data_IF_390505043204
#
_entry.id   IF_390505043204
#
_cell.length_a   1.000
_cell.length_b   1.000
_cell.length_c   1.000
_cell.angle_alpha   90.00
_cell.angle_beta   90.00
_cell.angle_gamma   90.00
#
_symmetry.space_group_name_H-M   'P 1'
#
loop_
_entity.id
_entity.type
_entity.pdbx_description
1 polymer ?
#
# COMPACT_ATOMS: atom_id res chain seq x y z
N UNK A 1 17.86 -25.56 17.81
CA UNK A 1 16.49 -26.40 17.11
C UNK A 1 15.04 -25.54 16.88
N UNK A 2 14.83 -24.18 16.44
CA UNK A 2 13.50 -24.01 16.47
C UNK A 2 12.53 -23.78 15.33
N UNK A 3 12.10 -25.25 14.96
CA UNK A 3 11.19 -24.83 14.28
C UNK A 3 10.64 -23.57 13.91
N UNK A 4 10.80 -23.38 12.56
CA UNK A 4 10.04 -21.92 12.38
C UNK A 4 7.93 -22.05 12.49
N UNK A 5 7.82 -21.61 13.55
CA UNK A 5 6.30 -22.11 13.72
C UNK A 5 5.55 -20.79 11.89
N UNK A 6 5.43 -21.89 10.91
CA UNK A 6 5.35 -20.68 9.76
C UNK A 6 4.24 -20.28 10.26
N UNK A 7 3.20 -21.03 10.60
CA UNK A 7 1.81 -20.46 10.59
C UNK A 7 1.92 -19.18 12.02
N UNK A 8 2.22 -19.35 13.68
CA UNK A 8 2.20 -18.44 14.07
C UNK A 8 2.98 -17.32 13.69
N UNK A 9 4.23 -17.01 12.77
CA UNK A 9 4.55 -15.77 11.65
C UNK A 9 3.56 -15.37 10.76
N UNK A 10 2.92 -16.06 10.31
CA UNK A 10 1.65 -15.78 8.83
C UNK A 10 0.84 -14.99 9.65
N UNK A 11 0.24 -14.92 11.02
CA UNK A 11 -0.92 -14.69 11.86
C UNK A 11 -0.56 -13.72 12.53
N UNK A 12 0.58 -13.54 12.98
CA UNK A 12 0.95 -12.47 13.84
C UNK A 12 1.54 -10.93 12.81
N UNK A 13 2.14 -11.73 11.68
CA UNK A 13 2.16 -10.42 10.42
C UNK A 13 0.59 -10.28 10.06
N UNK A 14 -0.50 -11.08 9.85
CA UNK A 14 -1.65 -10.60 9.51
C UNK A 14 -2.46 -9.40 10.82
N UNK A 15 -2.14 -9.71 11.79
CA UNK A 15 -2.28 -9.15 13.09
C UNK A 15 -1.92 -7.97 13.05
N UNK A 16 -0.76 -7.69 12.64
CA UNK A 16 0.15 -6.50 12.30
C UNK A 16 -0.08 -5.74 11.71
N UNK A 17 -0.55 -6.69 10.01
CA UNK A 17 -1.08 -5.91 8.94
C UNK A 17 -2.58 -5.28 9.04
N UNK A 18 -3.26 -5.92 10.23
CA UNK A 18 -4.65 -5.39 10.45
C UNK A 18 -4.67 -4.44 11.19
N UNK A 19 -3.59 -4.29 12.20
CA UNK A 19 -3.63 -2.66 13.20
C UNK A 19 -3.34 -1.97 12.66
N UNK A 20 -1.67 -2.41 11.61
CA UNK A 20 -1.46 -1.27 10.91
C UNK A 20 -2.14 -0.35 10.26
N UNK A 21 -2.85 -1.07 9.46
CA UNK A 21 -4.36 -0.60 8.31
C UNK A 21 -5.07 -0.17 9.22
N UNK A 22 -5.68 -0.12 10.11
CA UNK A 22 -6.56 -0.15 11.30
C UNK A 22 -6.95 1.49 11.52
N UNK A 23 -4.94 2.05 12.08
CA UNK A 23 -4.78 3.17 12.37
C UNK A 23 -4.82 4.20 11.17
N UNK A 24 -3.88 3.86 9.44
CA UNK A 24 -3.61 4.60 9.20
C UNK A 24 -4.87 4.51 8.10
N UNK A 25 -5.70 3.63 7.98
CA UNK A 25 -7.18 3.94 7.13
C UNK A 25 -7.72 5.57 6.91
N UNK A 26 -7.92 6.42 7.99
CA UNK A 26 -8.20 7.44 7.84
C UNK A 26 -7.24 8.14 6.85
N UNK A 27 -6.01 8.73 7.35
CA UNK A 27 -5.49 9.04 6.80
C UNK A 27 -4.96 8.77 5.36
N UNK A 28 -5.49 7.68 5.04
CA UNK A 28 -5.42 6.85 3.63
C UNK A 28 -6.45 7.50 2.72
N UNK A 29 -7.77 7.25 3.08
CA UNK A 29 -9.12 8.43 2.75
C UNK A 29 -8.63 8.97 2.47
N UNK A 30 -8.56 10.57 3.69
CA UNK A 30 -8.49 11.56 3.47
C UNK A 30 -7.13 12.24 1.88
N UNK A 31 -6.01 11.45 2.40
CA UNK A 31 -4.94 11.69 0.85
C UNK A 31 -5.67 11.46 -0.02
N UNK A 32 -6.37 9.96 -0.39
CA UNK A 32 -7.18 9.45 -2.05
C UNK A 32 -8.09 10.66 -2.22
N UNK A 33 -8.41 11.43 -1.09
CA UNK A 33 -9.92 12.46 -1.57
C UNK A 33 -8.86 13.54 -2.30
N UNK A 34 -7.73 13.96 -1.72
CA UNK A 34 -7.13 14.91 -1.52
C UNK A 34 -6.72 14.93 -3.19
N UNK A 35 -6.25 13.88 -3.43
CA UNK A 35 -5.52 13.55 -4.55
C UNK A 35 -6.51 13.24 -5.61
N UNK A 36 -7.71 13.21 -5.51
CA UNK A 36 -8.74 12.82 -6.68
C UNK A 36 -9.68 13.80 -6.47
N UNK A 37 -9.41 14.72 -5.66
CA UNK A 37 -10.52 15.97 -5.73
C UNK A 37 -10.47 16.70 -6.96
N UNK A 38 -11.41 17.11 -6.96
CA UNK A 38 -12.24 17.64 -8.99
C UNK A 38 -12.16 19.76 -8.25
N UNK A 39 -11.73 20.04 -9.22
CA UNK A 39 -11.67 21.61 -8.91
C UNK A 39 -12.92 22.21 -9.42
N UNK A 40 -13.71 22.59 -8.78
CA UNK A 40 -14.95 22.84 -9.68
C UNK A 40 -14.96 24.89 -8.97
N UNK A 41 -14.92 25.57 -10.30
CA UNK A 41 -15.12 26.77 -10.20
C UNK A 41 -13.69 27.11 -9.55
N UNK A 42 -12.50 26.56 -10.30
CA UNK A 42 -11.38 27.34 -9.95
C UNK A 42 -11.22 26.88 -8.97
N UNK A 43 -11.81 26.43 -7.63
CA UNK A 43 -11.36 26.75 -6.16
C UNK A 43 -11.18 25.02 -5.67
N UNK A 44 -10.36 24.41 -5.49
CA UNK A 44 -9.90 23.19 -4.45
C UNK A 44 -11.53 22.55 -3.55
N UNK A 45 -12.11 22.00 -3.80
CA UNK A 45 -13.02 21.28 -3.02
C UNK A 45 -12.44 21.32 -0.95
N UNK A 46 -11.15 20.66 -1.45
CA UNK A 46 -10.33 21.03 0.10
C UNK A 46 -9.12 21.49 0.12
N UNK A 47 -9.06 22.60 0.69
CA UNK A 47 -7.81 23.37 1.40
C UNK A 47 -6.55 22.62 1.81
N UNK A 48 -6.60 21.60 2.77
CA UNK A 48 -5.67 21.24 3.12
C UNK A 48 -5.68 19.43 3.44
N UNK A 49 -5.60 18.89 3.66
CA UNK A 49 -5.47 17.54 4.83
C UNK A 49 -6.43 17.35 5.41
N UNK A 50 -6.39 18.51 6.63
CA UNK A 50 -7.24 18.55 7.71
C UNK A 50 -8.41 19.44 7.49
N UNK A 51 -9.00 20.24 6.67
CA UNK A 51 -9.79 20.31 6.22
C UNK A 51 -10.91 19.25 5.09
N UNK A 52 -10.06 18.67 4.86
CA UNK A 52 -10.89 17.41 4.07
C UNK A 52 -10.64 16.49 5.30
N UNK A 53 -10.41 16.23 6.12
CA UNK A 53 -10.47 14.97 7.14
C UNK A 53 -11.76 15.81 7.97
N UNK A 54 -11.90 17.00 8.45
CA UNK A 54 -12.68 17.61 9.03
C UNK A 54 -14.08 17.94 8.54
N UNK A 55 -14.06 18.15 6.88
CA UNK A 55 -15.36 17.97 6.30
C UNK A 55 -15.92 16.82 6.29
N UNK A 56 -15.13 15.69 5.71
CA UNK A 56 -15.55 14.05 5.47
C UNK A 56 -16.10 13.48 7.62
N UNK A 57 -15.38 13.94 8.22
CA UNK A 57 -16.15 13.54 9.85
C UNK A 57 -16.62 14.07 9.95
N UNK A 58 -17.28 15.47 9.74
CA UNK A 58 -18.53 16.28 9.93
C UNK A 58 -20.18 15.95 8.77
N UNK A 59 -19.49 15.57 7.21
CA UNK A 59 -20.34 15.21 6.15
C UNK A 59 -20.57 13.52 6.81
N UNK A 60 -20.09 12.86 6.58
CA UNK A 60 -20.17 11.29 6.88
C UNK A 60 -20.05 10.99 7.66
N UNK A 61 -19.67 11.63 9.16
CA UNK A 61 -19.69 10.87 10.67
C UNK A 61 -18.15 10.03 10.40
N UNK A 62 -18.21 9.74 11.79
CA UNK A 62 -17.19 9.15 12.12
C UNK A 62 -16.19 7.52 11.24
N UNK A 63 -17.59 6.92 11.00
CA UNK A 63 -17.75 6.03 10.51
C UNK A 63 -17.90 5.70 8.87
N UNK A 64 -17.75 7.12 8.30
CA UNK A 64 -17.62 7.43 7.01
C UNK A 64 -15.84 7.63 6.54
N UNK A 65 -15.20 8.28 7.83
CA UNK A 65 -13.55 7.86 7.95
C UNK A 65 -13.07 6.49 7.37
N UNK A 66 -14.09 5.01 7.75
CA UNK A 66 -13.77 4.10 7.46
C UNK A 66 -14.67 3.17 5.88
N UNK A 67 -15.05 3.86 5.53
CA UNK A 67 -15.79 3.69 4.25
C UNK A 67 -15.09 3.43 2.99
N UNK A 68 -15.31 1.76 2.82
CA UNK A 68 -13.79 1.09 1.76
C UNK A 68 -12.95 0.41 2.70
N UNK A 69 -13.08 0.44 4.05
CA UNK A 69 -11.62 -0.36 4.99
C UNK A 69 -12.20 -1.73 4.79
N UNK A 70 -13.46 -2.38 4.31
CA UNK A 70 -12.91 -4.12 4.00
C UNK A 70 -12.26 -4.25 3.09
N UNK A 71 -12.34 -3.40 2.14
CA UNK A 71 -11.89 -3.69 0.79
C UNK A 71 -10.10 -3.43 0.90
N UNK A 72 -10.06 -2.50 1.71
CA UNK A 72 -8.25 -2.31 2.14
C UNK A 72 -7.57 -3.38 3.14
N UNK A 73 -8.66 -3.65 4.09
CA UNK A 73 -8.24 -4.94 5.09
C UNK A 73 -7.76 -6.40 4.18
N UNK A 74 -9.09 -6.54 3.20
CA UNK A 74 -8.94 -7.70 2.42
C UNK A 74 -7.70 -7.82 1.37
N UNK A 75 -6.81 -6.39 1.77
CA UNK A 75 -5.91 -6.81 0.18
C UNK A 75 -4.46 -6.49 0.80
N UNK A 76 -4.42 -5.66 1.43
CA UNK A 76 -3.40 -5.06 2.43
C UNK A 76 -2.63 -6.21 3.33
N UNK A 77 -3.48 -6.66 4.08
CA UNK A 77 -3.29 -7.39 4.96
C UNK A 77 -2.12 -8.95 4.65
N UNK A 78 -2.78 -9.61 3.58
CA UNK A 78 -1.96 -10.78 3.12
C UNK A 78 -0.91 -9.64 2.45
N UNK A 79 -0.90 -8.90 1.64
CA UNK A 79 0.48 -8.61 1.12
C UNK A 79 1.78 -7.82 2.73
N UNK A 80 1.06 -7.92 3.53
CA UNK A 80 1.95 -6.75 4.51
C UNK A 80 2.68 -8.35 5.66
N UNK A 81 1.69 -9.70 5.42
CA UNK A 81 2.07 -10.50 6.25
C UNK A 81 2.91 -11.90 5.44
N UNK A 82 2.49 -11.63 3.47
CA UNK A 82 3.48 -12.33 3.11
C UNK A 82 4.99 -11.10 2.96
N UNK A 83 5.17 -10.32 3.06
CA UNK A 83 6.13 -9.39 3.04
C UNK A 83 6.99 -9.62 3.96
N UNK A 84 6.13 -9.82 5.82
CA UNK A 84 6.96 -10.34 6.84
C UNK A 84 8.13 -11.06 6.21
N UNK A 85 6.63 -12.77 6.70
CA UNK A 85 7.47 -13.78 6.77
C UNK A 85 7.94 -14.27 5.83
N UNK A 86 8.00 -14.18 4.52
CA UNK A 86 9.38 -13.99 3.46
C UNK A 86 10.53 -12.91 4.15
N UNK A 87 10.26 -11.85 4.53
CA UNK A 87 11.76 -11.14 4.91
C UNK A 87 12.13 -12.40 6.06
N UNK A 88 11.36 -13.06 7.09
CA UNK A 88 12.18 -13.75 8.13
C UNK A 88 12.29 -14.96 7.53
N UNK A 89 11.86 -15.69 6.44
CA UNK A 89 12.16 -17.00 5.88
C UNK A 89 13.34 -16.72 4.92
N UNK A 90 13.48 -15.72 3.83
CA UNK A 90 14.88 -15.20 3.51
C UNK A 90 16.25 -15.44 4.09
N UNK A 91 15.76 -14.64 4.76
CA UNK A 91 17.06 -14.04 6.36
C UNK A 91 17.51 -15.31 7.49
N UNK A 92 16.58 -16.33 7.79
CA UNK A 92 16.29 -17.54 8.07
C UNK A 92 17.83 -18.55 7.33
N UNK A 93 17.65 -18.47 5.94
CA UNK A 93 18.16 -19.41 5.04
C UNK A 93 19.56 -18.49 4.70
N UNK A 94 19.96 -17.27 4.71
CA UNK A 94 20.85 -16.70 4.03
C UNK A 94 21.70 -16.37 5.25
N UNK A 95 21.16 -16.74 6.27
CA UNK A 95 22.13 -16.65 7.89
C UNK A 95 23.37 -18.05 7.44
N UNK A 96 24.67 -17.29 7.52
CA UNK A 96 26.13 -18.43 7.93
C UNK A 96 26.68 -18.08 9.05
N UNK A 97 26.65 -18.68 9.78
CA UNK A 97 27.87 -18.46 11.00
C UNK A 97 26.87 -17.53 11.94
N UNK A 98 25.57 -17.77 12.18
CA UNK A 98 25.15 -16.88 13.34
C UNK A 98 24.73 -15.24 12.68
N UNK A 99 25.59 -14.77 11.98
CA UNK A 99 25.84 -13.46 11.25
C UNK A 99 25.02 -13.29 10.10
N UNK A 100 24.51 -11.90 9.20
CA UNK A 100 23.96 -11.70 8.27
C UNK A 100 24.68 -10.71 7.57
N UNK A 101 25.61 -10.79 7.08
CA UNK A 101 26.78 -9.86 6.45
C UNK A 101 25.74 -8.85 5.47
N UNK A 102 25.55 -7.45 5.29
CA UNK A 102 24.78 -6.81 4.57
C UNK A 102 24.60 -6.77 3.11
N UNK A 103 25.47 -7.41 2.31
CA UNK A 103 24.86 -7.93 1.07
C UNK A 103 23.88 -9.00 1.13
N UNK A 104 23.85 -9.82 2.15
CA UNK A 104 23.32 -11.18 2.37
C UNK A 104 21.38 -10.16 3.02
N UNK A 105 21.81 -9.57 3.63
CA UNK A 105 20.40 -8.82 4.09
C UNK A 105 19.80 -8.11 2.85
N UNK A 106 20.42 -7.23 2.07
CA UNK A 106 20.15 -7.19 0.55
C UNK A 106 19.22 -8.19 -0.20
N UNK A 107 19.97 -9.19 -0.32
CA UNK A 107 19.23 -9.70 -0.96
C UNK A 107 18.20 -10.84 -0.09
N UNK A 108 17.85 -10.82 0.80
CA UNK A 108 17.27 -10.93 1.39
C UNK A 108 15.73 -10.40 1.52
N UNK A 109 16.06 -9.12 2.11
CA UNK A 109 15.27 -8.18 1.44
C UNK A 109 14.27 -7.89 -0.20
N UNK A 110 15.52 -8.74 -1.52
CA UNK A 110 14.90 -8.50 -2.43
C UNK A 110 14.51 -9.64 -3.08
N UNK A 111 14.93 -10.87 -2.25
CA UNK A 111 14.06 -12.22 -2.23
C UNK A 111 13.30 -12.19 -1.61
N UNK A 112 12.57 -11.50 -0.58
CA UNK A 112 11.15 -11.98 -0.29
C UNK A 112 10.51 -10.08 -0.70
N UNK A 113 10.75 -9.89 -1.20
CA UNK A 113 10.21 -8.81 -2.24
C UNK A 113 9.69 -9.12 -3.84
N UNK A 114 10.17 -10.29 -3.99
CA UNK A 114 10.08 -11.05 -5.40
C UNK A 114 8.76 -11.69 -4.90
N UNK A 115 9.38 -12.67 -3.63
CA UNK A 115 7.91 -13.60 -3.09
C UNK A 115 6.86 -12.98 -3.36
N UNK A 116 6.72 -11.71 -2.15
CA UNK A 116 5.75 -10.85 -2.15
C UNK A 116 4.99 -10.58 -3.66
N UNK A 117 5.75 -9.96 -4.70
CA UNK A 117 5.30 -9.14 -5.81
C UNK A 117 4.18 -10.54 -6.61
N UNK A 118 5.11 -11.47 -6.46
CA UNK A 118 4.46 -12.59 -7.30
C UNK A 118 3.16 -13.47 -6.39
N UNK A 119 2.91 -13.27 -5.79
CA UNK A 119 1.69 -13.70 -5.20
C UNK A 119 0.81 -12.78 -4.81
N UNK A 120 1.13 -11.26 -4.61
CA UNK A 120 0.15 -10.25 -4.68
C UNK A 120 -0.15 -9.05 -5.79
N UNK A 121 0.78 -9.51 -7.09
CA UNK A 121 0.08 -8.92 -8.64
C UNK A 121 -1.02 -9.54 -8.69
N UNK A 122 -1.88 -10.74 -8.53
CA UNK A 122 -3.18 -10.47 -9.12
C UNK A 122 -3.71 -9.87 -8.06
N UNK A 123 -3.60 -9.70 -6.56
CA UNK A 123 -4.38 -8.85 -5.66
C UNK A 123 -4.22 -7.64 -5.78
N UNK A 124 -3.32 -7.02 -6.45
CA UNK A 124 -3.28 -5.35 -6.61
C UNK A 124 -3.84 -4.80 -7.66
N UNK A 125 -3.84 -5.58 -8.72
CA UNK A 125 -4.69 -5.62 -10.05
C UNK A 125 -6.39 -5.82 -9.65
N UNK A 126 -6.63 -6.82 -9.04
CA UNK A 126 -8.23 -7.23 -8.43
C UNK A 126 -8.42 -5.29 -7.45
N UNK A 127 -7.73 -5.13 -6.50
CA UNK A 127 -7.67 -3.66 -5.81
C UNK A 127 -7.63 -2.78 -6.63
N UNK A 128 -7.32 -2.15 -7.68
CA UNK A 128 -7.22 -1.43 -8.81
C UNK A 128 -8.73 -1.30 -9.19
N UNK A 129 -9.00 -2.28 -9.81
CA UNK A 129 -10.29 -2.90 -10.88
C UNK A 129 -11.18 -2.65 -9.82
N UNK A 130 -11.65 -3.12 -8.42
CA UNK A 130 -12.48 -2.74 -7.26
C UNK A 130 -12.58 -1.24 -6.48
N UNK A 131 -11.64 -0.30 -6.62
CA UNK A 131 -11.66 0.97 -6.51
C UNK A 131 -12.01 1.75 -7.57
N UNK A 132 -11.57 1.55 -9.08
CA UNK A 132 -11.90 2.20 -9.91
C UNK A 132 -13.72 1.66 -10.21
N UNK A 133 -14.31 0.41 -10.16
CA UNK A 133 -15.57 0.02 -10.09
C UNK A 133 -16.23 0.70 -9.15
N UNK A 134 -15.83 1.13 -7.98
CA UNK A 134 -16.74 1.83 -6.91
C UNK A 134 -16.32 3.28 -7.46
N UNK A 135 -15.35 4.11 -8.01
CA UNK A 135 -15.42 4.90 -8.35
C UNK A 135 -16.56 5.50 -9.28
N UNK A 136 -16.59 4.51 -10.36
CA UNK A 136 -17.98 4.38 -11.54
C UNK A 136 -19.10 4.60 -10.78
N UNK A 137 -19.41 3.58 -10.05
CA UNK A 137 -20.90 3.53 -9.21
C UNK A 137 -21.24 5.18 -8.60
N UNK A 138 -20.35 5.61 -7.69
CA UNK A 138 -20.05 6.94 -7.07
C UNK A 138 -20.55 8.16 -7.82
N UNK A 139 -19.56 8.09 -8.83
CA UNK A 139 -20.34 9.18 -10.06
C UNK A 139 -21.28 8.94 -10.39
N UNK A 140 -21.95 7.59 -11.43
CA UNK A 140 -23.40 7.38 -11.85
C UNK A 140 -24.48 8.26 -10.77
N UNK A 141 -24.24 7.76 -9.38
CA UNK A 141 -24.91 7.78 -7.93
C UNK A 141 -25.21 9.66 -8.08
N UNK A 142 -23.90 10.50 -8.34
CA UNK A 142 -23.88 11.98 -7.99
C UNK A 142 -24.61 12.34 -9.07
N UNK A 143 -24.45 11.79 -10.71
CA UNK A 143 -24.87 12.39 -11.60
C UNK A 143 -26.79 12.20 -11.78
N UNK A 144 -27.27 11.38 -10.54
CA UNK A 144 -28.81 11.33 -11.03
C UNK A 144 -29.54 12.10 -9.78
N UNK A 145 -28.72 12.33 -8.59
CA UNK A 145 -28.76 13.13 -7.82
C UNK A 145 -29.33 14.62 -7.78
N UNK A 146 -28.93 14.56 -9.41
CA UNK A 146 -29.17 15.75 -9.96
C UNK A 146 -30.80 16.47 -10.22
N UNK A 147 -31.41 14.99 -10.69
CA UNK A 147 -33.04 15.57 -10.96
C UNK A 147 -33.66 14.31 -10.50
N UNK A 148 -35.09 14.68 -10.03
CA UNK A 148 -36.32 14.03 -9.77
C UNK A 148 -35.92 12.83 -9.06
N UNK A 149 -36.01 12.65 -7.56
CA UNK A 149 -36.26 12.11 -6.35
C UNK A 149 -37.59 11.18 -6.62
N UNK A 150 -38.66 10.78 -7.38
CA UNK A 150 -39.60 10.15 -7.59
C UNK A 150 -39.32 8.73 -7.79
N UNK A 151 -38.32 8.50 -8.99
CA UNK A 151 -38.27 7.65 -9.68
C UNK A 151 -36.83 6.14 -9.00
N UNK A 152 -36.26 7.27 -7.86
CA UNK A 152 -34.96 6.70 -7.37
C UNK A 152 -35.02 5.24 -5.97
N UNK A 153 -36.35 5.30 -6.06
CA UNK A 153 -36.49 4.39 -5.14
C UNK A 153 -36.70 2.32 -5.47
N UNK A 154 -36.62 2.19 -7.10
CA UNK A 154 -36.97 1.27 -7.77
C UNK A 154 -35.23 1.13 -7.59
N UNK A 155 -35.00 2.29 -8.19
CA UNK A 155 -33.65 1.96 -9.23
C UNK A 155 -32.36 1.96 -8.25
N UNK A 156 -32.42 2.52 -7.05
CA UNK A 156 -31.24 2.55 -6.12
C UNK A 156 -31.78 0.40 -5.67
N UNK A 157 -32.92 -0.16 -5.42
CA UNK A 157 -33.11 -0.85 -4.97
C UNK A 157 -32.15 -2.22 -6.33
N UNK A 158 -32.21 -2.09 -7.37
CA UNK A 158 -31.99 -2.26 -8.80
C UNK A 158 -30.34 -2.49 -8.54
N UNK A 159 -29.91 -1.33 -8.03
CA UNK A 159 -28.38 -1.06 -8.54
C UNK A 159 -27.01 -1.44 -7.45
N UNK A 160 -28.55 -1.50 -5.79
CA UNK A 160 -27.56 -2.55 -4.89
C UNK A 160 -27.67 -4.21 -5.38
N UNK A 161 -28.28 -4.41 -6.40
CA UNK A 161 -28.15 -6.02 -6.49
C UNK A 161 -26.94 -6.80 -7.51
N UNK A 162 -25.76 -5.65 -7.57
CA UNK A 162 -24.88 -6.21 -8.74
C UNK A 162 -23.64 -5.53 -7.97
N UNK A 163 -23.48 -5.68 -6.42
CA UNK A 163 -22.14 -5.51 -6.00
C UNK A 163 -21.25 -6.46 -7.19
N UNK A 164 -20.43 -6.47 -7.59
CA UNK A 164 -19.44 -6.68 -8.78
C UNK A 164 -18.47 -7.45 -7.63
N UNK A 165 -18.61 -8.67 -7.43
CA UNK A 165 -17.69 -9.20 -6.11
C UNK A 165 -16.41 -9.87 -6.92
N UNK A 166 -15.37 -9.47 -6.14
CA UNK A 166 -14.17 -9.80 -6.28
C UNK A 166 -14.04 -11.40 -7.74
N UNK A 167 -14.66 -12.45 -6.95
CA UNK A 167 -14.35 -13.12 -7.72
C UNK A 167 -15.34 -13.33 -8.91
N UNK A 168 -16.16 -12.65 -9.78
CA UNK A 168 -16.55 -12.00 -10.63
C UNK A 168 -15.86 -11.56 -11.56
N UNK A 169 -14.99 -10.24 -11.26
CA UNK A 169 -14.27 -9.42 -11.71
C UNK A 169 -13.02 -10.69 -12.14
N UNK A 170 -12.77 -11.68 -11.22
CA UNK A 170 -11.49 -12.67 -11.57
C UNK A 170 -11.67 -13.41 -12.60
N UNK A 171 -13.44 -13.83 -12.49
CA UNK A 171 -13.59 -14.87 -13.70
C UNK A 171 -13.69 -14.16 -14.64
N UNK A 172 -14.20 -12.83 -15.06
CA UNK A 172 -14.60 -11.77 -16.49
C UNK A 172 -13.05 -11.69 -16.87
N UNK A 173 -12.22 -11.62 -15.67
CA UNK A 173 -10.68 -11.36 -16.03
C UNK A 173 -9.51 -12.13 -16.54
N UNK A 174 -10.11 -13.42 -15.99
CA UNK A 174 -9.64 -14.35 -16.78
C UNK A 174 -10.27 -14.89 -18.22
N UNK A 175 -11.34 -15.23 -18.19
CA UNK A 175 -11.74 -15.08 -19.31
C UNK A 175 -11.57 -14.18 -20.35
N UNK A 176 -11.77 -12.79 -20.34
CA UNK A 176 -11.03 -11.52 -21.52
C UNK A 176 -9.39 -11.66 -21.55
N UNK A 177 -8.78 -11.89 -20.77
CA UNK A 177 -7.70 -11.74 -20.89
C UNK A 177 -6.47 -13.05 -20.72
N UNK A 178 -7.15 -14.00 -20.55
CA UNK A 178 -6.46 -15.37 -19.70
C UNK A 178 -5.49 -15.27 -18.70
N UNK A 179 -4.98 -16.06 -18.22
CA UNK A 179 -4.08 -15.95 -16.57
C UNK A 179 -3.25 -15.49 -16.57
N UNK A 180 -2.15 -15.02 -17.78
CA UNK A 180 -1.29 -14.00 -17.85
C UNK A 180 -1.61 -12.74 -17.79
N UNK A 181 -2.77 -12.38 -18.17
CA UNK A 181 -3.53 -11.23 -17.74
C UNK A 181 -3.79 -10.67 -16.28
N UNK A 182 -3.80 -11.87 -15.24
CA UNK A 182 -3.58 -10.77 -14.21
C UNK A 182 -2.10 -10.57 -13.51
N UNK A 183 -1.06 -10.34 -14.66
CA UNK A 183 0.12 -10.22 -14.19
C UNK A 183 0.70 -9.02 -14.68
N UNK A 184 -0.46 -8.45 -15.35
CA UNK A 184 -0.37 -7.38 -16.15
C UNK A 184 -0.03 -6.06 -15.35
N UNK A 185 1.64 -5.44 -15.12
CA UNK A 185 1.85 -4.09 -14.31
C UNK A 185 3.18 -5.42 -13.25
N UNK A 186 3.59 -6.52 -13.44
CA UNK A 186 4.43 -7.07 -12.65
C UNK A 186 5.53 -6.22 -12.59
N UNK A 187 6.29 -5.70 -13.93
CA UNK A 187 7.32 -4.84 -14.14
C UNK A 187 7.25 -3.75 -13.11
N UNK A 188 6.44 -2.97 -13.40
CA UNK A 188 5.90 -1.76 -12.53
C UNK A 188 5.64 -2.16 -10.91
N UNK A 189 5.33 -2.99 -10.68
CA UNK A 189 5.16 -3.37 -8.92
C UNK A 189 6.68 -4.20 -8.45
N UNK A 190 7.26 -5.28 -9.55
CA UNK A 190 8.98 -5.52 -9.20
C UNK A 190 9.73 -4.37 -9.12
N UNK A 191 9.53 -3.26 -9.54
CA UNK A 191 10.42 -2.00 -9.98
C UNK A 191 10.58 -1.10 -8.77
N UNK A 192 9.22 -1.45 -7.92
CA UNK A 192 8.56 -0.35 -6.79
C UNK A 192 9.18 -1.42 -5.60
N UNK A 193 8.89 -2.28 -5.58
CA UNK A 193 8.50 -3.63 -4.05
C UNK A 193 10.01 -4.17 -3.62
N UNK A 194 10.82 -4.59 -4.89
CA UNK A 194 12.11 -4.68 -4.69
C UNK A 194 12.92 -3.86 -3.57
N UNK A 195 12.87 -2.64 -4.70
CA UNK A 195 13.77 -1.43 -4.07
C UNK A 195 13.96 -0.97 -2.93
N UNK A 196 12.81 -0.70 -2.20
CA UNK A 196 11.60 -0.64 -1.30
C UNK A 196 12.29 -1.69 -0.16
N UNK A 197 12.01 -2.79 -0.26
CA UNK A 197 12.19 -3.70 0.31
C UNK A 197 14.27 -4.14 0.74
N UNK A 198 14.87 -3.95 -0.79
CA UNK A 198 16.03 -3.74 -0.19
C UNK A 198 16.74 -3.52 0.89
N UNK A 199 16.37 -1.96 0.41
CA UNK A 199 16.10 -0.55 1.49
C UNK A 199 15.73 -0.69 2.88
N UNK A 200 14.44 -1.09 3.12
CA UNK A 200 13.61 -1.10 4.00
C UNK A 200 14.12 -1.88 5.32
N UNK A 201 14.33 -3.53 4.89
CA UNK A 201 14.28 -4.56 5.89
C UNK A 201 15.86 -4.25 6.45
N UNK A 202 17.21 -3.47 5.44
CA UNK A 202 18.38 -3.84 6.31
C UNK A 202 18.37 -3.07 7.55
N UNK A 203 17.73 -1.25 6.92
CA UNK A 203 17.40 -0.20 7.64
C UNK A 203 16.84 -0.21 8.87
N UNK A 204 15.89 -0.91 8.80
CA UNK A 204 15.05 -1.54 9.91
C UNK A 204 16.18 -2.24 10.93
N UNK A 205 16.35 -3.14 10.44
CA UNK A 205 17.42 -4.27 11.16
C UNK A 205 18.45 -3.56 12.32
N UNK A 206 19.11 -2.84 11.58
CA UNK A 206 20.07 -1.43 12.01
C UNK A 206 20.18 -1.38 12.69
N UNK A 207 18.63 -0.65 12.75
CA UNK A 207 18.20 0.31 13.95
C UNK A 207 17.61 0.48 14.45
N UNK A 208 16.61 -0.85 14.54
CA UNK A 208 16.01 -1.69 15.69
C UNK A 208 16.93 -2.87 16.68
N UNK A 209 18.02 -2.95 15.86
CA UNK A 209 19.59 -3.49 16.77
C UNK A 209 20.05 -2.80 17.93
N UNK A 210 19.86 -1.55 17.27
CA UNK A 210 20.13 -0.45 18.72
C UNK A 210 19.30 0.02 19.95
N UNK A 211 18.15 -1.29 19.82
CA UNK A 211 17.32 -0.63 20.86
C UNK A 211 17.29 -2.40 21.71
N UNK A 212 17.92 -3.42 21.81
CA UNK A 212 18.34 -4.23 22.53
C UNK A 212 19.08 -3.73 24.08
N UNK A 213 18.62 -3.78 24.86
CA UNK A 213 18.48 -2.96 26.11
C UNK A 213 19.55 -4.70 26.40
N UNK A 214 20.42 -4.57 27.41
CA UNK A 214 21.67 -5.53 28.06
C UNK A 214 20.37 -6.78 28.92
N UNK A 215 19.87 -7.81 28.39
CA UNK A 215 19.10 -8.70 28.73
C UNK A 215 18.05 -9.08 28.15
N UNK A 216 17.78 -8.56 27.02
CA UNK A 216 16.38 -8.33 26.75
C UNK A 216 16.62 -9.20 25.13
N UNK A 217 15.86 -9.95 24.79
CA UNK A 217 16.14 -10.86 23.37
C UNK A 217 15.05 -9.79 22.32
N UNK A 218 14.75 -8.70 22.91
CA UNK A 218 13.51 -7.84 22.01
C UNK A 218 13.44 -6.67 22.32
N UNK A 219 13.79 -5.50 21.03
CA UNK A 219 13.98 -3.97 20.98
C UNK A 219 12.36 -3.89 21.95
N UNK A 220 12.65 -2.98 22.70
CA UNK A 220 10.99 -1.70 22.90
C UNK A 220 10.02 -1.98 21.92
N UNK A 221 9.24 -1.80 22.35
CA UNK A 221 8.28 -1.29 21.22
C UNK A 221 8.40 -0.10 20.70
N UNK A 222 8.46 0.92 21.66
CA UNK A 222 8.52 2.34 21.14
C UNK A 222 9.71 2.46 20.18
N UNK A 223 10.74 1.41 20.22
CA UNK A 223 12.12 1.56 19.78
C UNK A 223 12.11 0.79 18.29
N UNK A 224 10.78 -0.38 18.55
CA UNK A 224 10.89 -0.82 17.29
C UNK A 224 10.25 -0.10 16.52
N UNK A 225 8.96 0.59 16.88
CA UNK A 225 7.70 1.52 16.26
C UNK A 225 9.02 2.56 14.86
N UNK A 226 9.91 3.56 16.04
CA UNK A 226 10.46 4.60 15.47
C UNK A 226 11.52 4.25 14.39
N UNK A 227 12.15 3.12 14.27
CA UNK A 227 12.87 2.02 13.55
C UNK A 227 12.19 2.01 12.03
N UNK A 228 10.81 1.29 12.62
CA UNK A 228 9.71 1.34 11.17
C UNK A 228 9.40 2.04 10.76
N UNK A 229 9.12 3.60 11.61
CA UNK A 229 8.99 4.90 10.66
C UNK A 229 9.89 5.83 10.04
N UNK A 230 11.55 5.42 10.66
CA UNK A 230 12.43 5.78 10.21
C UNK A 230 12.97 5.67 8.82
N UNK A 231 12.67 3.59 9.31
CA UNK A 231 13.60 2.99 7.79
C UNK A 231 11.95 3.06 6.56
N UNK A 232 11.03 3.22 7.15
CA UNK A 232 9.92 3.59 5.71
C UNK A 232 9.85 4.94 5.41
N UNK A 233 10.57 5.97 6.11
CA UNK A 233 10.43 7.22 5.40
C UNK A 233 11.47 7.44 4.30
N UNK A 234 12.75 6.78 4.76
CA UNK A 234 14.04 6.75 4.04
C UNK A 234 13.84 5.77 2.85
N UNK A 235 13.34 4.41 3.02
CA UNK A 235 12.79 3.72 1.76
C UNK A 235 11.72 4.41 0.74
N UNK A 236 10.53 5.18 1.63
CA UNK A 236 9.97 5.88 0.71
C UNK A 236 10.28 6.91 -0.52
N UNK A 237 11.10 7.65 0.71
CA UNK A 237 11.77 8.82 -0.50
C UNK A 237 12.88 8.25 -1.51
N UNK A 238 13.42 7.17 -1.57
CA UNK A 238 14.46 6.59 -2.18
C UNK A 238 13.68 5.56 -3.25
N UNK A 239 12.59 5.20 -2.95
CA UNK A 239 11.83 4.31 -3.79
C UNK A 239 10.64 5.57 -5.09
N UNK A 240 10.34 6.89 -4.75
CA UNK A 240 9.50 7.99 -4.92
C UNK A 240 10.12 7.92 -6.48
N UNK A 241 11.23 7.83 -7.26
CA UNK A 241 11.70 8.47 -8.72
C UNK A 241 10.50 7.06 -9.29
N UNK A 242 10.52 5.73 -9.10
CA UNK A 242 10.15 5.09 -9.14
C UNK A 242 8.60 4.90 -9.81
N UNK A 243 8.05 4.88 -8.17
CA UNK A 243 6.49 5.30 -8.39
C UNK A 243 5.97 6.53 -9.21
N UNK A 244 6.66 7.10 -9.03
CA UNK A 244 6.27 8.37 -9.85
C UNK A 244 6.45 8.23 -11.67
N UNK A 245 7.41 7.19 -12.11
CA UNK A 245 7.27 6.68 -12.90
C UNK A 245 5.58 5.89 -13.30
N UNK A 246 4.89 6.30 -13.41
CA UNK A 246 3.24 5.99 -14.35
C UNK A 246 3.46 6.76 -15.35
N UNK A 247 3.43 5.87 -16.60
CA UNK A 247 2.97 6.28 -17.71
C UNK A 247 1.69 6.50 -18.02
N UNK A 248 0.98 7.30 -17.50
CA UNK A 248 -0.41 7.94 -17.40
C UNK A 248 -0.59 9.40 -18.33
N UNK A 249 -1.25 9.36 -19.53
CA UNK A 249 -1.72 10.32 -19.69
C UNK A 249 -2.54 11.65 -19.24
N UNK A 250 -1.24 12.69 -19.24
CA UNK A 250 -1.90 13.70 -19.22
C UNK A 250 -3.02 14.26 -20.75
N UNK A 251 -4.23 14.17 -20.52
CA UNK A 251 -4.90 14.67 -22.04
C UNK A 251 -4.06 16.02 -22.42
N UNK A 252 -3.04 16.04 -23.34
CA UNK A 252 -2.32 16.78 -24.19
C UNK A 252 -0.86 16.49 -24.85
N UNK A 253 -0.87 15.58 -25.37
CA UNK A 253 0.33 15.08 -26.83
C UNK A 253 1.71 14.69 -25.77
N UNK A 254 1.86 13.57 -25.35
CA UNK A 254 2.74 12.73 -26.41
C UNK A 254 2.79 11.38 -26.29
N UNK A 255 3.06 11.00 -27.71
CA UNK A 255 3.22 9.23 -27.56
C UNK A 255 4.64 8.96 -27.08
N UNK A 256 4.10 8.40 -25.82
CA UNK A 256 5.61 7.47 -25.14
C UNK A 256 5.56 6.31 -25.67
N UNK A 257 6.89 6.20 -25.86
CA UNK A 257 7.33 4.65 -26.74
C UNK A 257 8.12 3.86 -25.77
N UNK A 258 7.98 4.60 -24.85
CA UNK A 258 8.85 3.10 -23.55
C UNK A 258 9.18 4.53 -22.07
N UNK A 259 9.87 3.13 -21.25
CA UNK A 259 10.29 3.60 -20.01
C UNK A 259 11.60 4.70 -19.84
N UNK A 260 12.32 4.65 -20.74
CA UNK A 260 13.83 5.62 -20.72
C UNK A 260 13.09 6.96 -21.10
N UNK A 261 12.35 7.29 -22.59
CA UNK A 261 11.87 8.61 -22.74
C UNK A 261 10.93 9.24 -21.93
N UNK A 262 10.23 8.53 -21.40
CA UNK A 262 9.41 9.33 -20.15
C UNK A 262 10.14 9.67 -19.13
N UNK A 263 11.22 9.02 -18.10
CA UNK A 263 11.94 9.51 -17.43
C UNK A 263 13.14 10.32 -18.09
N UNK A 264 13.26 10.56 -19.27
CA UNK A 264 14.14 11.65 -19.36
C UNK A 264 13.61 12.96 -19.71
N UNK A 265 12.28 12.88 -19.85
CA UNK A 265 11.50 14.01 -20.37
C UNK A 265 11.22 14.21 -19.20
N UNK A 266 10.16 13.84 -17.79
CA UNK A 266 10.83 14.28 -16.99
C UNK A 266 11.53 15.12 -16.17
N UNK A 267 12.78 14.53 -16.21
CA UNK A 267 14.34 15.11 -16.06
C UNK A 267 14.31 16.23 -16.50
N UNK A 268 14.00 16.37 -17.75
CA UNK A 268 14.24 17.69 -18.68
C UNK A 268 13.48 18.87 -18.33
N UNK A 269 12.04 18.35 -18.23
CA UNK A 269 11.16 19.56 -18.25
C UNK A 269 10.47 19.82 -17.11
N UNK A 270 10.45 18.90 -15.96
CA UNK A 270 10.22 19.12 -14.99
C UNK A 270 11.02 19.32 -13.56
N UNK A 271 11.92 18.72 -14.10
CA UNK A 271 13.37 18.78 -12.78
C UNK A 271 13.43 17.64 -11.71
N UNK A 272 14.74 17.59 -11.15
CA UNK A 272 14.33 16.64 -10.39
C UNK A 272 13.80 16.72 -9.44
N UNK A 273 13.29 17.70 -8.63
CA UNK A 273 12.07 17.60 -7.79
C UNK A 273 11.13 17.12 -8.26
N UNK A 274 10.62 17.12 -8.98
CA UNK A 274 9.44 16.89 -10.04
C UNK A 274 9.43 15.62 -9.28
N UNK A 275 10.44 14.40 -9.37
CA UNK A 275 10.39 12.90 -9.01
C UNK A 275 9.91 12.95 -7.40
N UNK A 276 10.14 14.09 -6.56
CA UNK A 276 9.69 14.47 -5.07
C UNK A 276 8.69 14.82 -4.68
N UNK A 277 7.72 15.06 -5.61
CA UNK A 277 6.19 15.46 -5.78
C UNK A 277 5.23 14.09 -4.87
N UNK A 278 4.96 14.64 -3.50
CA UNK A 278 4.02 13.46 -3.14
C UNK A 278 4.48 12.26 -2.06
N UNK A 279 6.06 12.51 -2.22
CA UNK A 279 6.94 11.78 -1.60
C UNK A 279 6.70 12.15 0.12
N UNK A 280 6.37 13.41 0.32
CA UNK A 280 5.94 13.84 2.06
C UNK A 280 4.30 13.20 1.89
N UNK A 281 3.08 13.02 1.33
CA UNK A 281 2.17 12.35 1.33
C UNK A 281 2.53 11.10 1.48
N UNK A 282 3.20 10.59 1.18
CA UNK A 282 3.77 8.70 0.77
C UNK A 282 4.24 8.47 2.60
N UNK A 283 5.21 9.66 3.21
CA UNK A 283 6.09 9.47 4.19
C UNK A 283 4.89 9.23 5.08
N UNK A 284 3.41 10.57 5.27
CA UNK A 284 2.36 10.44 5.86
C UNK A 284 1.57 9.30 6.28
N UNK A 285 1.36 7.98 5.12
CA UNK A 285 0.76 7.04 5.34
C UNK A 285 1.80 5.95 5.66
N UNK A 286 2.42 5.83 4.69
CA UNK A 286 4.07 4.75 5.21
C UNK A 286 4.27 4.35 6.07
N UNK A 287 5.25 5.39 7.05
CA UNK A 287 5.90 5.65 7.60
C UNK A 287 5.27 4.95 9.22
N UNK A 288 3.65 5.51 9.66
CA UNK A 288 2.64 4.89 10.67
C UNK A 288 2.65 3.62 10.15
N UNK A 289 2.02 3.26 8.81
CA UNK A 289 1.82 1.89 8.48
C UNK A 289 2.63 1.08 8.77
N UNK A 290 3.85 1.02 8.82
CA UNK A 290 4.88 -0.17 8.77
C UNK A 290 5.89 0.19 10.49
N UNK A 291 5.60 1.59 10.76
CA UNK A 291 6.09 1.38 12.77
C UNK A 291 5.21 0.28 13.51
N UNK A 292 3.49 0.65 13.39
CA UNK A 292 2.64 0.04 13.94
C UNK A 292 2.70 -1.71 13.45
N UNK A 293 2.96 -1.87 11.85
CA UNK A 293 3.15 -3.13 11.90
C UNK A 293 4.16 -3.89 12.33
N UNK A 294 5.33 -3.19 12.47
CA UNK A 294 6.28 -3.88 13.37
C UNK A 294 6.70 -3.72 14.36
N UNK A 295 5.82 -2.65 15.11
CA UNK A 295 5.86 -2.72 16.55
C UNK A 295 4.75 -3.94 17.22
N UNK A 296 3.97 -4.19 16.59
CA UNK A 296 2.82 -5.65 16.66
C UNK A 296 3.24 -6.62 16.42
N UNK A 297 4.10 -6.74 15.34
CA UNK A 297 4.94 -7.67 14.82
C UNK A 297 5.74 -8.40 16.26
N UNK A 298 6.72 -7.47 16.49
CA UNK A 298 7.96 -7.95 17.63
C UNK A 298 6.91 -8.06 19.03
N UNK A 299 5.47 -7.03 19.07
CA UNK A 299 5.03 -8.06 20.15
C UNK A 299 4.67 -9.42 20.62
N UNK A 300 4.83 -9.95 19.31
CA UNK A 300 4.78 -11.47 19.41
C UNK A 300 3.60 -11.93 19.31
N UNK A 301 2.64 -11.44 19.18
CA UNK A 301 0.87 -11.78 19.58
C UNK A 301 0.69 -13.51 19.46
N UNK A 302 1.06 -13.81 18.79
CA UNK A 302 0.96 -15.16 18.02
C UNK A 302 2.56 -16.45 18.55
N UNK A 303 2.97 -15.66 19.48
CA UNK A 303 4.63 -16.33 20.88
C UNK A 303 4.09 -16.90 21.92
N UNK A 304 2.78 -16.40 22.27
CA UNK A 304 2.04 -16.38 23.72
C UNK A 304 1.19 -18.03 23.82
N UNK A 305 1.16 -18.98 22.62
CA UNK A 305 0.63 -20.15 22.26
C UNK A 305 1.22 -21.07 21.82
#
# INVERSE_FOLDING_TARGET
MSEISLPSKVINGAVAGIAGVTCVFPIDLVKTRLQNQQIIDGKPMYKNILDCFIKTARSEGFFGLYKGYGVNVTLITPEKALKLVGNDFFRYMLRTDGKLPFYRELLAGAGAGLCQVIATTPMELLKIQLQDAGRKVHKKTQLTAGGVEAAVSGVVKGAASGSLTAMDLTRDLIRTRGFFGLYKGLGATLARDIPFSVIYFPLFAHINALGYAEGTEKATFQHSFVAGCVAACVASVAVNPVDEYRPYNKPKETNHTGVKDCFVKIWKLEGPMAFLKGAMARVFVIAPLFGIAQGVYFIGVGEFY
#
